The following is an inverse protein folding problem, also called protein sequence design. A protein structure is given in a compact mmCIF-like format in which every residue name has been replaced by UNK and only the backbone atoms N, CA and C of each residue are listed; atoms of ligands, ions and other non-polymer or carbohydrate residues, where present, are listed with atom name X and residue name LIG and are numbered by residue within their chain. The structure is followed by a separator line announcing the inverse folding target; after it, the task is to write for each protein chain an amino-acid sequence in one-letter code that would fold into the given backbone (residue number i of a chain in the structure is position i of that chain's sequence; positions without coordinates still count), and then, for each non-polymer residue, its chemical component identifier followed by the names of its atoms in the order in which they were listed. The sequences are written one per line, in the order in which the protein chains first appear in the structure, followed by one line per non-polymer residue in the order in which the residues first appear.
data_IF_110172469765
#
_entry.id   IF_110172469765
#
_cell.length_a   1.000
_cell.length_b   1.000
_cell.length_c   1.000
_cell.angle_alpha   90.00
_cell.angle_beta   90.00
_cell.angle_gamma   90.00
#
_symmetry.space_group_name_H-M   'P 1'
#
loop_
_entity.id
_entity.type
_entity.pdbx_description
1 polymer ?
#
# COMPACT_ATOMS: atom_id res chain seq x y z
N UNK A 1 -8.51 4.00 20.69
CA UNK A 1 -7.84 3.14 19.62
C UNK A 1 -6.36 3.12 19.30
N UNK A 2 -5.68 2.05 19.08
CA UNK A 2 -4.19 2.73 18.71
C UNK A 2 -4.03 2.33 17.26
N UNK A 3 -4.56 3.20 16.48
CA UNK A 3 -4.65 3.20 15.13
C UNK A 3 -3.49 3.74 14.59
N UNK A 4 -3.25 3.88 13.42
CA UNK A 4 -2.16 4.50 12.85
C UNK A 4 -1.70 4.23 11.40
N UNK A 5 -0.38 4.21 11.07
CA UNK A 5 -0.85 4.13 9.41
C UNK A 5 0.79 3.15 9.51
N UNK A 6 0.54 2.16 8.97
CA UNK A 6 1.93 1.07 8.40
C UNK A 6 2.13 1.75 7.24
N UNK A 7 3.60 2.05 6.71
CA UNK A 7 4.01 2.43 5.03
C UNK A 7 5.11 2.04 4.86
N UNK A 8 5.48 1.37 3.77
CA UNK A 8 6.41 0.91 3.09
C UNK A 8 6.59 1.30 1.55
N UNK A 9 6.92 3.07 1.49
CA UNK A 9 6.90 3.60 -0.15
C UNK A 9 8.15 3.11 -0.57
N UNK A 10 7.98 3.34 -2.25
CA UNK A 10 8.79 3.23 -2.89
C UNK A 10 10.35 3.97 -2.51
N UNK A 11 11.68 3.54 -2.05
CA UNK A 11 12.87 4.86 -1.88
C UNK A 11 13.87 4.01 -2.91
N UNK A 12 15.00 4.53 -2.79
CA UNK A 12 15.92 4.08 -3.75
C UNK A 12 17.10 3.06 -4.21
N UNK A 13 16.61 1.82 -2.67
CA UNK A 13 16.75 0.90 -3.57
C UNK A 13 15.74 0.33 -4.04
N UNK A 14 14.71 0.19 -3.95
CA UNK A 14 13.49 -0.69 -4.54
C UNK A 14 12.29 0.05 -5.62
N UNK A 15 13.45 1.42 -6.40
CA UNK A 15 12.75 2.02 -7.66
C UNK A 15 12.64 0.71 -8.11
N UNK A 16 13.61 0.18 -8.89
CA UNK A 16 14.00 -1.17 -10.09
C UNK A 16 12.74 -2.02 -10.27
N UNK A 17 12.32 -2.39 -8.68
CA UNK A 17 11.62 -3.39 -8.49
C UNK A 17 10.32 -2.63 -8.24
N UNK A 18 9.63 -1.58 -8.06
CA UNK A 18 8.17 -1.11 -8.28
C UNK A 18 8.06 -0.99 -6.53
N UNK A 19 8.81 -1.69 -5.64
CA UNK A 19 8.65 -1.65 -3.71
C UNK A 19 8.94 -2.77 -3.50
N UNK A 20 9.24 -3.10 -2.25
CA UNK A 20 9.39 -4.15 -1.23
C UNK A 20 8.40 -5.20 -1.15
N UNK A 21 7.58 -4.85 -0.71
CA UNK A 21 6.58 -6.27 -0.31
C UNK A 21 5.66 -6.47 -2.00
N UNK A 22 5.21 -8.34 -1.59
CA UNK A 22 4.65 -9.00 -2.83
C UNK A 22 3.14 -8.78 -2.50
N UNK A 23 2.36 -8.01 -3.72
CA UNK A 23 1.66 -7.93 -4.30
C UNK A 23 0.47 -9.19 -3.95
N UNK A 24 0.66 -10.45 -4.74
CA UNK A 24 0.24 -11.22 -4.48
C UNK A 24 -0.60 -12.15 -2.47
N UNK A 25 0.68 -12.18 -2.06
CA UNK A 25 0.58 -12.83 -0.67
C UNK A 25 1.40 -12.27 0.07
N UNK A 26 1.37 -11.03 0.36
CA UNK A 26 1.54 -10.00 1.35
C UNK A 26 0.88 -9.00 1.52
N UNK A 27 0.63 -7.75 0.34
CA UNK A 27 -0.51 -6.88 0.28
C UNK A 27 -1.52 -7.04 0.02
N UNK A 28 -2.21 -8.01 -1.10
CA UNK A 28 -3.36 -7.64 -1.26
C UNK A 28 -4.00 -8.50 -0.12
N UNK A 29 -3.67 -9.86 0.98
CA UNK A 29 -4.13 -10.06 1.95
C UNK A 29 -4.71 -9.27 3.30
N UNK A 30 -3.67 -8.00 3.26
CA UNK A 30 -3.39 -7.29 4.73
C UNK A 30 -4.03 -6.42 4.03
N UNK A 31 -4.20 -6.06 2.63
CA UNK A 31 -5.27 -4.85 2.25
C UNK A 31 -6.69 -5.25 2.82
N UNK A 32 -6.85 -6.79 2.53
CA UNK A 32 -8.36 -7.42 2.23
C UNK A 32 -8.88 -7.00 4.12
N UNK A 33 -7.67 -7.57 4.84
CA UNK A 33 -8.00 -7.35 6.35
C UNK A 33 -8.18 -5.62 6.72
N UNK A 34 -7.50 -5.14 6.34
CA UNK A 34 -7.41 -3.70 7.10
C UNK A 34 -8.70 -3.13 6.63
N UNK A 35 -9.46 -2.82 4.94
CA UNK A 35 -10.39 -2.08 4.13
C UNK A 35 -11.32 -3.14 5.16
N UNK A 36 -11.25 -4.02 5.30
CA UNK A 36 -12.86 -4.80 6.03
C UNK A 36 -12.94 -3.98 7.67
N UNK A 37 -12.05 -3.73 8.19
CA UNK A 37 -11.71 -3.67 9.39
C UNK A 37 -12.49 -1.22 9.48
N UNK A 38 -12.53 -1.12 7.75
CA UNK A 38 -13.05 -0.01 7.57
C UNK A 38 -11.57 0.57 7.37
N UNK A 39 -10.35 0.52 7.59
CA UNK A 39 -9.34 1.21 7.24
C UNK A 39 -9.05 1.38 5.55
N UNK A 40 -7.89 1.63 5.22
CA UNK A 40 -7.93 2.09 3.91
C UNK A 40 -6.21 1.05 3.79
N UNK A 41 -6.12 1.21 2.15
CA UNK A 41 -4.77 0.68 1.59
C UNK A 41 -4.68 1.01 0.22
N UNK A 42 -3.53 1.30 0.37
CA UNK A 42 -3.25 2.27 -0.87
C UNK A 42 -1.60 2.15 -1.51
N UNK A 43 -1.71 2.06 -3.01
CA UNK A 43 -0.19 2.18 -3.25
C UNK A 43 0.50 3.78 -2.79
N UNK A 44 -0.03 4.92 -2.62
CA UNK A 44 0.18 5.89 -2.57
C UNK A 44 -0.61 6.67 -4.02
N UNK A 45 -0.61 5.96 -5.15
CA UNK A 45 -1.41 6.02 -6.48
C UNK A 45 -2.72 5.84 -6.56
N UNK A 46 -2.62 4.20 -6.28
CA UNK A 46 -4.22 4.17 -6.65
C UNK A 46 -4.05 2.82 -5.02
N UNK A 47 -5.84 1.94 -4.83
CA UNK A 47 -6.17 1.25 -3.75
C UNK A 47 -5.41 0.12 -4.48
N UNK A 48 -4.87 -0.76 -3.31
CA UNK A 48 -4.11 -1.54 -3.10
C UNK A 48 -4.77 -3.10 -4.13
N UNK A 49 -6.13 -3.21 -4.30
CA UNK A 49 -6.85 -4.31 -4.26
C UNK A 49 -7.36 -4.33 -5.60
N UNK A 50 -7.02 -3.29 -6.10
CA UNK A 50 -7.64 -2.62 -7.80
C UNK A 50 -6.75 -3.03 -8.85
N UNK A 51 -5.10 -3.30 -8.02
CA UNK A 51 -3.95 -3.57 -8.85
C UNK A 51 -3.90 -4.62 -9.72
N UNK A 52 -4.13 -4.54 -11.09
CA UNK A 52 -3.91 -5.86 -11.38
C UNK A 52 -2.72 -6.53 -11.58
N UNK A 53 -2.21 -7.40 -11.34
CA UNK A 53 -1.02 -7.95 -11.40
C UNK A 53 -0.22 -8.70 -12.93
N UNK A 54 0.93 -8.00 -12.85
CA UNK A 54 1.50 -8.43 -14.14
C UNK A 54 2.47 -9.64 -14.00
N UNK A 55 2.62 -10.29 -12.62
CA UNK A 55 3.57 -11.98 -12.72
C UNK A 55 3.91 -11.84 -11.07
N UNK A 56 4.12 -13.26 -10.47
CA UNK A 56 3.53 -13.87 -9.27
C UNK A 56 4.31 -13.19 -8.39
N UNK A 57 5.47 -12.60 -8.31
CA UNK A 57 6.14 -11.74 -7.37
C UNK A 57 6.36 -10.77 -7.50
N UNK A 58 5.17 -10.00 -8.53
CA UNK A 58 5.08 -8.32 -8.20
C UNK A 58 5.53 -7.79 -6.81
N UNK A 59 6.70 -6.87 -6.97
CA UNK A 59 6.61 -5.84 -5.68
C UNK A 59 5.80 -4.40 -6.05
N UNK A 60 5.22 -4.23 -4.81
CA UNK A 60 4.10 -2.78 -4.32
C UNK A 60 5.10 -2.07 -3.49
N UNK A 61 4.26 -0.78 -3.81
CA UNK A 61 4.70 0.11 -2.32
C UNK A 61 2.95 -0.12 -1.86
N UNK A 62 3.12 -0.34 -0.30
CA UNK A 62 2.45 -0.04 0.45
C UNK A 62 1.80 1.32 1.53
N UNK A 63 0.44 1.53 1.89
CA UNK A 63 0.14 2.57 2.58
C UNK A 63 -1.46 1.24 3.36
N UNK A 64 -0.80 1.46 4.15
CA UNK A 64 -2.02 0.64 5.30
C UNK A 64 -2.61 1.16 6.50
N UNK A 65 -3.69 1.09 7.09
CA UNK A 65 -4.21 1.47 8.30
C UNK A 65 -5.26 2.32 8.32
N UNK A 66 -5.32 2.98 9.69
CA UNK A 66 -6.49 4.25 9.76
C UNK A 66 -6.76 5.16 8.13
N UNK A 67 -7.62 5.34 7.88
CA UNK A 67 -7.98 5.59 6.48
C UNK A 67 -7.96 7.13 6.59
N UNK A 68 -7.94 8.04 7.47
CA UNK A 68 -7.50 9.00 7.37
C UNK A 68 -6.18 9.32 7.41
N UNK A 69 -4.93 8.63 8.00
CA UNK A 69 -3.84 8.68 7.92
C UNK A 69 -3.38 8.12 6.42
N UNK A 70 -3.82 6.97 5.91
CA UNK A 70 -3.50 6.55 4.51
C UNK A 70 -3.89 7.26 3.53
N UNK A 71 -5.34 8.20 3.48
CA UNK A 71 -5.08 9.20 2.52
C UNK A 71 -4.50 10.44 2.66
N UNK A 72 -4.51 10.82 3.90
CA UNK A 72 -3.09 12.15 3.77
C UNK A 72 -1.73 11.74 3.73
N UNK A 73 -1.28 10.40 4.00
CA UNK A 73 0.03 10.08 3.16
C UNK A 73 0.07 9.80 2.26
N UNK A 74 -0.80 9.17 0.96
CA UNK A 74 -1.31 8.84 -0.30
C UNK A 74 -0.95 10.66 -0.98
N UNK A 75 -2.21 11.27 -0.23
CA UNK A 75 -1.97 12.81 -0.79
C UNK A 75 -0.79 13.61 -0.83
N UNK A 76 0.22 13.40 0.37
CA UNK A 76 1.60 14.22 -0.11
C UNK A 76 2.34 13.46 -0.67
N UNK A 77 2.10 12.09 -1.12
CA UNK A 77 2.83 11.00 -1.96
C UNK A 77 2.58 11.24 -3.49
N UNK A 78 1.69 11.99 -3.28
CA UNK A 78 0.60 12.42 -4.65
C UNK A 78 1.76 13.54 -5.25
N UNK A 79 1.96 14.84 -4.50
CA UNK A 79 2.10 15.96 -4.79
C UNK A 79 3.74 16.05 -5.09
N UNK A 80 4.64 14.85 -4.31
CA UNK A 80 5.90 14.84 -4.82
C UNK A 80 6.30 13.58 -6.22
#
# INVERSE_FOLDING_TARGET
TRGGIFMYPVDAKCRDKGGRLRLLYEANPMSMIVEQAGGAASTGRQRILDVQPTHLHQRIAVFLGSKNEVERAAAYHAEG
#
